data_IF_570519030675
#
_entry.id   IF_570519030675
#
_cell.length_a   1.000
_cell.length_b   1.000
_cell.length_c   1.000
_cell.angle_alpha   90.00
_cell.angle_beta   90.00
_cell.angle_gamma   90.00
#
_symmetry.space_group_name_H-M   'P 1'
#
loop_
_entity.id
_entity.type
_entity.pdbx_description
1 polymer ?
#
# COMPACT_ATOMS: atom_id res chain seq x y z
N UNK A 1 -0.54 1.10 -19.91
CA UNK A 1 -0.79 0.04 -19.10
C UNK A 1 -2.15 0.12 -18.55
N UNK A 2 -3.41 -0.93 -18.72
CA UNK A 2 -4.95 -0.35 -18.38
C UNK A 2 -5.25 -0.32 -17.14
N UNK A 3 -5.36 1.10 -16.92
CA UNK A 3 -6.09 1.70 -15.64
C UNK A 3 -6.86 1.06 -14.71
N UNK A 4 -6.91 -0.59 -14.36
CA UNK A 4 -7.77 -1.67 -13.37
C UNK A 4 -7.23 -0.90 -12.74
N UNK A 5 -6.30 -0.36 -11.80
CA UNK A 5 -6.38 0.05 -10.47
C UNK A 5 -7.06 1.21 -9.83
N UNK A 6 -8.62 1.42 -10.01
CA UNK A 6 -9.13 2.41 -9.82
C UNK A 6 -9.39 2.47 -8.26
N UNK A 7 -9.08 2.31 -7.54
CA UNK A 7 -8.83 2.74 -5.98
C UNK A 7 -7.53 2.65 -5.31
N UNK A 8 -7.71 4.45 -5.48
CA UNK A 8 -6.73 5.16 -4.57
C UNK A 8 -6.69 5.55 -3.63
N UNK A 9 -5.47 5.85 -2.36
CA UNK A 9 -5.82 5.96 -0.90
C UNK A 9 -4.19 6.87 -0.77
N UNK A 10 -4.48 8.47 -0.48
CA UNK A 10 -3.37 9.08 -0.04
C UNK A 10 -3.20 9.01 1.16
N UNK A 11 -2.02 8.95 1.76
CA UNK A 11 -2.06 9.05 3.70
C UNK A 11 -0.68 8.65 3.63
N UNK A 12 -0.77 9.18 5.14
CA UNK A 12 1.31 9.26 5.44
C UNK A 12 1.26 7.28 5.68
N UNK A 13 2.50 7.19 5.59
CA UNK A 13 2.90 5.74 6.05
C UNK A 13 2.90 6.00 7.51
N UNK A 14 2.50 5.09 8.74
CA UNK A 14 2.31 4.97 10.07
C UNK A 14 3.36 4.05 9.73
N UNK A 15 3.62 3.07 9.65
CA UNK A 15 5.06 1.91 9.76
C UNK A 15 5.11 1.11 8.78
N UNK A 16 6.11 0.66 8.66
CA UNK A 16 6.93 -0.33 7.88
C UNK A 16 7.42 -1.50 8.94
N UNK A 17 6.69 -1.87 8.44
CA UNK A 17 7.49 -3.63 8.95
C UNK A 17 7.60 -5.16 7.90
N UNK A 18 9.33 -5.25 7.90
CA UNK A 18 9.95 -6.22 7.28
C UNK A 18 9.10 -7.55 7.40
N UNK A 19 9.14 -8.40 6.54
CA UNK A 19 8.70 -9.69 6.65
C UNK A 19 9.31 -11.06 5.37
N UNK A 20 10.31 -11.31 6.00
CA UNK A 20 11.24 -12.52 4.27
C UNK A 20 11.29 -11.25 3.48
N UNK A 21 11.53 -11.77 2.57
CA UNK A 21 11.43 -10.92 1.08
C UNK A 21 10.35 -9.63 0.93
N UNK A 22 9.33 -9.69 1.90
CA UNK A 22 8.44 -8.55 1.58
C UNK A 22 8.59 -7.96 2.92
N UNK A 23 7.84 -6.71 2.79
CA UNK A 23 8.04 -5.36 3.67
C UNK A 23 6.14 -5.10 3.50
N UNK A 24 5.50 -5.25 5.08
CA UNK A 24 4.06 -4.28 5.13
C UNK A 24 4.37 -2.95 5.67
N UNK A 25 3.51 -2.15 4.38
CA UNK A 25 3.29 -0.73 4.70
C UNK A 25 1.81 -0.35 5.19
N UNK A 26 1.96 0.19 6.30
CA UNK A 26 0.25 0.48 6.97
C UNK A 26 0.90 2.47 6.02
N UNK A 27 -0.74 2.48 5.61
CA UNK A 27 -1.24 3.71 4.85
C UNK A 27 -2.13 4.17 4.89
N UNK A 28 -2.31 4.91 6.31
CA UNK A 28 -3.75 5.31 6.64
C UNK A 28 -4.57 3.94 7.10
N UNK A 29 -5.87 3.70 6.36
CA UNK A 29 -6.90 2.16 7.26
C UNK A 29 -6.12 1.10 6.32
N UNK A 30 -5.13 1.35 5.12
CA UNK A 30 -5.04 -0.14 4.62
C UNK A 30 -3.31 -0.39 5.05
N UNK A 31 -3.17 -1.81 4.56
CA UNK A 31 -1.28 -2.26 5.09
C UNK A 31 -1.36 -2.97 3.19
N UNK A 32 -0.41 -2.10 2.96
CA UNK A 32 0.26 -2.61 1.27
C UNK A 32 1.15 -3.91 1.53
N UNK A 33 1.30 -4.66 0.98
CA UNK A 33 2.42 -5.64 1.42
C UNK A 33 3.12 -5.86 -0.18
N UNK A 34 4.71 -5.11 -0.04
CA UNK A 34 5.28 -5.47 -1.18
C UNK A 34 6.32 -5.58 -1.08
N UNK A 35 7.52 -5.82 -2.33
CA UNK A 35 8.94 -6.32 -1.98
C UNK A 35 9.70 -5.37 -0.99
N UNK A 36 10.80 -5.93 -0.38
CA UNK A 36 11.83 -5.14 0.07
C UNK A 36 12.92 -3.89 -0.62
N UNK A 37 13.08 -4.37 -2.02
CA UNK A 37 13.10 -3.84 -3.03
C UNK A 37 12.37 -2.52 -4.23
N UNK A 38 11.16 -2.66 -3.52
CA UNK A 38 10.32 -1.78 -4.02
C UNK A 38 10.05 -0.73 -3.04
N UNK A 39 10.10 -1.10 -1.53
CA UNK A 39 9.78 0.23 -0.51
C UNK A 39 11.11 0.81 -0.42
N UNK A 40 12.48 0.15 -0.78
CA UNK A 40 14.27 1.23 -0.81
C UNK A 40 13.70 2.35 -2.04
N UNK A 41 13.29 1.03 -3.40
CA UNK A 41 12.98 2.57 -4.57
C UNK A 41 12.42 3.39 -4.57
N UNK A 42 11.20 3.62 -3.46
CA UNK A 42 10.08 4.46 -2.96
C UNK A 42 10.46 5.43 -2.37
N UNK A 43 12.06 4.74 -1.45
CA UNK A 43 12.14 6.07 -0.13
C UNK A 43 11.31 5.67 1.08
N UNK A 44 10.52 4.70 1.10
CA UNK A 44 9.01 4.73 2.13
C UNK A 44 9.99 4.95 3.73
N UNK A 45 9.38 5.74 4.06
CA UNK A 45 9.69 6.17 5.46
C UNK A 45 8.64 6.48 6.53
N UNK A 46 8.42 6.01 7.68
CA UNK A 46 7.06 6.64 8.50
C UNK A 46 7.07 8.31 8.26
N UNK A 47 5.70 8.84 8.15
CA UNK A 47 5.44 10.13 7.55
C UNK A 47 5.49 10.46 6.25
N UNK A 48 5.87 9.79 5.19
CA UNK A 48 5.63 9.80 3.56
C UNK A 48 4.34 10.21 3.74
N UNK A 49 4.11 11.15 2.85
CA UNK A 49 2.62 11.07 1.91
C UNK A 49 2.91 9.88 0.70
N UNK A 50 2.12 9.06 0.58
CA UNK A 50 2.57 8.29 -0.63
C UNK A 50 1.03 7.80 -0.88
N UNK A 51 1.05 6.99 -2.10
CA UNK A 51 -0.63 6.57 -2.97
C UNK A 51 -0.68 5.40 -3.13
N UNK A 52 -1.01 4.64 -2.46
CA UNK A 52 -1.60 3.04 -2.04
C UNK A 52 -2.53 2.87 -3.40
N UNK A 53 -2.55 2.10 -4.33
CA UNK A 53 -3.59 1.89 -5.54
C UNK A 53 -3.60 0.59 -5.55
N UNK A 54 -4.71 0.22 -5.83
CA UNK A 54 -4.58 -1.69 -5.82
C UNK A 54 -6.30 -1.55 -6.94
N UNK A 55 -6.61 -2.94 -7.18
CA UNK A 55 -7.71 -3.11 -8.26
C UNK A 55 -8.94 -2.87 -7.08
N UNK A 56 -9.91 -2.64 -8.28
CA UNK A 56 -11.39 -2.76 -8.00
C UNK A 56 -12.10 -4.00 -7.55
N UNK A 57 -12.02 -4.87 -8.45
CA UNK A 57 -12.31 -6.03 -8.18
C UNK A 57 -11.53 -6.96 -6.96
N UNK A 58 -10.66 -6.58 -6.20
CA UNK A 58 -10.06 -7.04 -5.09
C UNK A 58 -10.56 -6.65 -4.02
N UNK A 59 -11.81 -5.33 -3.73
CA UNK A 59 -12.55 -5.24 -2.41
C UNK A 59 -13.73 -6.57 -2.44
N UNK A 60 -13.72 -6.45 -1.02
CA UNK A 60 -14.91 -7.50 -0.85
C UNK A 60 -16.15 -6.22 0.08
N UNK A 61 -17.50 -6.31 -0.65
CA UNK A 61 -18.29 -5.68 0.27
C UNK A 61 -19.09 -6.60 0.92
N UNK A 62 -20.09 -5.94 2.28
CA UNK A 62 -20.57 -6.64 3.19
C UNK A 62 -21.80 -5.65 3.76
N UNK A 63 -23.09 -6.22 3.79
CA UNK A 63 -24.29 -5.14 4.07
C UNK A 63 -23.61 -5.21 5.59
N UNK A 64 -24.17 -3.32 6.05
CA UNK A 64 -23.78 -3.04 7.24
C UNK A 64 -24.99 -3.69 8.42
#
# INVERSE_FOLDING_TARGET
EDDSRLNHLSAPVASIAPMGNRVRVHVGPVVAEITAASAERLELRPGAIVTASFKATAARLFPR
#
